data_IF_311573280049
#
_entry.id   IF_311573280049
#
_cell.length_a   1.000
_cell.length_b   1.000
_cell.length_c   1.000
_cell.angle_alpha   90.00
_cell.angle_beta   90.00
_cell.angle_gamma   90.00
#
_symmetry.space_group_name_H-M   'P 1'
#
loop_
_entity.id
_entity.type
_entity.pdbx_description
1 polymer ?
#
# COMPACT_ATOMS: atom_id res chain seq x y z
N UNK A 1 -78.05 -12.00 -32.46
CA UNK A 1 -77.55 -12.38 -31.88
C UNK A 1 -75.91 -11.81 -31.43
N UNK A 2 -76.08 -11.37 -29.52
CA UNK A 2 -74.65 -10.96 -29.22
C UNK A 2 -73.90 -11.51 -28.57
N UNK A 3 -72.31 -11.52 -29.32
CA UNK A 3 -71.64 -12.75 -28.72
C UNK A 3 -71.04 -11.75 -27.74
N UNK A 4 -71.05 -12.25 -26.18
CA UNK A 4 -70.43 -12.15 -24.70
C UNK A 4 -68.95 -12.31 -25.35
N UNK A 5 -68.07 -11.18 -24.91
CA UNK A 5 -66.89 -11.65 -25.11
C UNK A 5 -66.83 -11.66 -23.23
N UNK A 6 -65.64 -13.45 -23.81
CA UNK A 6 -64.63 -13.52 -22.60
C UNK A 6 -63.96 -13.02 -21.97
N UNK A 7 -64.01 -11.92 -20.82
CA UNK A 7 -63.16 -12.12 -20.17
C UNK A 7 -61.91 -12.69 -20.00
N UNK A 8 -60.78 -12.45 -20.75
CA UNK A 8 -59.47 -13.51 -20.05
C UNK A 8 -58.92 -12.83 -18.44
N UNK A 9 -59.02 -13.23 -17.90
CA UNK A 9 -58.57 -13.22 -16.08
C UNK A 9 -56.80 -13.36 -16.21
N UNK A 10 -56.12 -12.22 -16.21
CA UNK A 10 -55.01 -12.05 -16.61
C UNK A 10 -54.25 -12.84 -15.35
N UNK A 11 -53.50 -13.86 -15.45
CA UNK A 11 -52.96 -15.16 -14.26
C UNK A 11 -52.08 -13.64 -13.18
N UNK A 12 -52.93 -13.72 -11.76
CA UNK A 12 -52.29 -12.88 -10.35
C UNK A 12 -50.63 -13.69 -10.73
N UNK A 13 -49.42 -12.53 -11.02
CA UNK A 13 -47.82 -12.67 -10.63
C UNK A 13 -48.31 -13.05 -9.30
N UNK A 14 -47.53 -14.20 -8.76
CA UNK A 14 -47.30 -14.43 -7.34
C UNK A 14 -45.95 -13.78 -6.79
N UNK A 15 -46.37 -12.57 -5.91
CA UNK A 15 -45.55 -11.46 -6.00
C UNK A 15 -44.64 -11.71 -5.20
N UNK A 16 -45.43 -12.30 -3.85
CA UNK A 16 -44.76 -13.39 -3.01
C UNK A 16 -43.19 -14.34 -3.31
N UNK A 17 -43.10 -14.95 -3.89
CA UNK A 17 -42.42 -15.80 -4.67
C UNK A 17 -40.97 -14.65 -5.23
N UNK A 18 -41.26 -13.29 -5.86
CA UNK A 18 -40.27 -12.42 -6.50
C UNK A 18 -40.01 -11.53 -5.65
N UNK A 19 -40.90 -11.53 -4.58
CA UNK A 19 -39.91 -10.63 -3.32
C UNK A 19 -38.71 -11.59 -2.67
N UNK A 20 -39.17 -12.80 -2.01
CA UNK A 20 -38.21 -13.93 -1.92
C UNK A 20 -36.95 -13.79 -2.58
N UNK A 21 -36.86 -14.01 -4.03
CA UNK A 21 -35.99 -13.67 -4.82
C UNK A 21 -34.75 -12.86 -4.71
N UNK A 22 -35.98 -11.37 -4.61
CA UNK A 22 -35.16 -10.01 -4.17
C UNK A 22 -34.41 -10.05 -2.95
N UNK A 23 -34.67 -10.91 -2.17
CA UNK A 23 -34.59 -10.25 -0.43
C UNK A 23 -33.07 -11.61 -0.78
N UNK A 24 -33.09 -12.79 -1.18
CA UNK A 24 -32.03 -13.64 -1.24
C UNK A 24 -30.89 -13.11 -2.37
N UNK A 25 -30.98 -12.19 -3.10
CA UNK A 25 -30.40 -11.29 -4.22
C UNK A 25 -30.19 -10.05 -3.58
N UNK A 26 -30.58 -9.53 -2.44
CA UNK A 26 -30.25 -8.52 -1.92
C UNK A 26 -28.72 -8.59 -0.71
N UNK A 27 -29.14 -9.96 0.29
CA UNK A 27 -28.65 -10.93 0.89
C UNK A 27 -27.27 -11.14 0.39
N UNK A 28 -27.26 -11.64 -0.77
CA UNK A 28 -26.04 -12.26 -1.38
C UNK A 28 -24.98 -11.08 -1.79
N UNK A 29 -25.69 -9.92 -2.36
CA UNK A 29 -25.01 -8.94 -2.53
C UNK A 29 -24.24 -8.31 -1.56
N UNK A 30 -24.86 -8.17 -0.22
CA UNK A 30 -24.61 -7.71 0.66
C UNK A 30 -23.47 -8.48 1.38
N UNK A 31 -23.27 -9.42 1.70
CA UNK A 31 -22.16 -10.44 1.86
C UNK A 31 -21.27 -10.60 0.62
N UNK A 32 -21.36 -10.89 -0.45
CA UNK A 32 -20.34 -10.40 -1.39
C UNK A 32 -19.45 -9.27 -1.53
N UNK A 33 -20.65 -8.34 -1.30
CA UNK A 33 -19.40 -6.97 -1.30
C UNK A 33 -18.80 -6.61 0.07
N UNK A 34 -19.01 -7.21 1.19
CA UNK A 34 -18.61 -7.33 2.73
C UNK A 34 -17.20 -7.65 1.98
N UNK A 35 -16.77 -8.71 1.19
CA UNK A 35 -15.85 -9.66 1.35
C UNK A 35 -14.58 -8.55 0.35
N UNK A 36 -13.78 -7.98 1.44
CA UNK A 36 -12.62 -7.13 0.89
C UNK A 36 -12.32 -6.06 1.33
N UNK A 37 -12.41 -5.43 2.02
CA UNK A 37 -11.40 -4.43 2.11
C UNK A 37 -9.87 -5.19 2.41
N UNK A 38 -9.60 -5.53 0.82
CA UNK A 38 -8.24 -5.92 0.50
C UNK A 38 -7.38 -4.80 1.49
N UNK A 39 -6.73 -4.98 2.49
CA UNK A 39 -5.71 -4.25 3.00
C UNK A 39 -4.19 -4.83 2.44
N UNK A 40 -4.27 -4.03 1.10
CA UNK A 40 -3.41 -4.06 0.56
C UNK A 40 -2.37 -2.92 0.96
N UNK A 41 -1.38 -3.38 0.99
CA UNK A 41 -0.06 -1.86 0.99
C UNK A 41 -0.39 -1.03 -0.42
N UNK A 42 -0.59 0.06 0.18
CA UNK A 42 -0.97 1.16 -1.12
C UNK A 42 0.34 1.62 -1.43
N UNK A 43 1.51 0.86 -2.41
CA UNK A 43 2.46 1.09 -3.45
C UNK A 43 1.90 2.31 -4.20
N UNK A 44 2.07 3.65 -4.06
CA UNK A 44 2.62 4.71 -5.15
C UNK A 44 3.49 4.51 -6.05
N UNK A 45 3.41 3.60 -7.38
CA UNK A 45 4.40 3.17 -8.36
C UNK A 45 4.15 5.10 -9.20
N UNK A 46 5.80 5.32 -9.31
CA UNK A 46 5.66 6.74 -9.54
C UNK A 46 5.49 6.59 -10.92
N UNK A 47 4.77 7.56 -11.54
CA UNK A 47 4.69 7.59 -13.48
C UNK A 47 6.25 7.56 -13.76
N UNK A 48 6.77 6.67 -14.66
CA UNK A 48 7.59 6.44 -15.58
C UNK A 48 7.86 8.00 -15.91
N UNK A 49 8.68 8.78 -15.75
CA UNK A 49 9.08 10.45 -15.76
C UNK A 49 10.23 10.09 -17.16
N UNK A 50 9.35 10.54 -18.30
CA UNK A 50 10.59 10.35 -19.73
C UNK A 50 11.44 11.46 -19.38
N UNK A 51 12.94 11.09 -19.65
CA UNK A 51 13.98 11.89 -19.41
C UNK A 51 14.14 13.14 -20.08
N UNK A 52 13.28 14.11 -19.57
CA UNK A 52 13.55 16.08 -19.29
C UNK A 52 14.50 16.00 -18.21
N UNK A 53 15.84 16.55 -18.68
CA UNK A 53 16.97 17.45 -17.51
C UNK A 53 16.69 17.00 -16.25
N UNK A 54 17.64 16.08 -15.68
CA UNK A 54 17.60 16.65 -14.40
C UNK A 54 18.19 17.67 -14.26
N UNK A 55 17.43 18.95 -13.89
CA UNK A 55 18.08 19.72 -12.54
C UNK A 55 18.53 19.16 -11.28
N UNK A 56 19.77 19.15 -11.32
CA UNK A 56 20.65 18.71 -10.60
C UNK A 56 20.56 19.29 -9.14
N UNK A 57 18.99 19.15 -8.50
CA UNK A 57 18.65 19.52 -6.87
C UNK A 57 19.65 18.92 -6.34
N UNK A 58 21.30 19.42 -5.89
CA UNK A 58 22.07 19.10 -4.86
C UNK A 58 21.11 18.02 -4.01
N UNK A 59 21.06 16.99 -3.76
CA UNK A 59 19.77 16.03 -3.01
C UNK A 59 21.19 15.62 -2.10
N UNK A 60 21.05 16.13 -0.94
CA UNK A 60 22.00 15.67 0.30
C UNK A 60 22.22 13.77 0.32
N UNK A 61 23.18 13.61 0.34
CA UNK A 61 23.43 12.12 0.12
C UNK A 61 23.12 11.62 1.31
N UNK A 62 22.55 12.09 2.38
CA UNK A 62 22.28 11.58 3.67
C UNK A 62 20.83 11.58 3.93
N UNK A 63 19.66 12.18 2.96
CA UNK A 63 18.64 11.29 2.99
C UNK A 63 17.87 10.45 2.32
N UNK A 64 18.71 9.43 1.99
CA UNK A 64 18.64 8.23 1.63
C UNK A 64 18.86 6.78 2.25
N UNK A 65 18.21 5.96 1.97
CA UNK A 65 18.36 4.76 2.68
C UNK A 65 18.12 3.72 1.47
N UNK A 66 19.57 2.71 0.73
CA UNK A 66 19.25 1.96 -0.15
C UNK A 66 19.32 0.93 0.49
N UNK A 67 17.99 -0.08 0.58
CA UNK A 67 17.58 -1.48 0.64
C UNK A 67 17.68 -2.27 -0.67
N UNK A 68 18.53 -3.32 -0.51
CA UNK A 68 18.85 -4.48 -1.55
C UNK A 68 18.30 -5.67 -1.29
N UNK A 69 17.35 -6.40 -1.72
CA UNK A 69 16.85 -8.08 -1.79
C UNK A 69 17.56 -8.27 -3.30
N UNK A 70 18.53 -9.50 -2.69
CA UNK A 70 19.71 -10.17 -3.36
C UNK A 70 18.53 -11.60 -4.08
N UNK A 71 19.31 -12.19 -4.82
CA UNK A 71 18.55 -13.62 -5.31
C UNK A 71 18.69 -14.38 -4.63
N UNK A 72 19.68 -14.50 -3.43
CA UNK A 72 19.70 -15.79 -2.40
C UNK A 72 18.66 -15.38 -0.56
N UNK A 73 17.77 -14.10 -1.21
CA UNK A 73 16.94 -13.70 -0.58
C UNK A 73 17.14 -12.65 0.88
N UNK A 74 18.89 -12.56 0.76
CA UNK A 74 19.68 -11.26 2.02
C UNK A 74 18.60 -10.47 1.37
N UNK A 75 19.06 -9.50 2.51
CA UNK A 75 18.68 -8.21 2.73
C UNK A 75 19.85 -7.49 2.84
N UNK A 76 20.34 -5.97 2.29
CA UNK A 76 21.14 -5.50 2.57
C UNK A 76 20.57 -4.15 2.41
N UNK A 77 21.84 -3.59 3.56
CA UNK A 77 21.39 -2.04 3.77
C UNK A 77 22.74 -1.40 3.43
N UNK A 78 22.83 -0.56 2.21
CA UNK A 78 23.95 0.29 1.84
C UNK A 78 24.89 -1.16 1.79
N UNK A 79 24.53 -2.28 1.32
CA UNK A 79 26.07 -3.23 0.71
C UNK A 79 25.77 -4.28 1.93
N UNK A 80 25.57 -3.78 2.93
CA UNK A 80 25.62 -4.45 4.44
C UNK A 80 24.35 -5.43 4.50
N UNK A 81 24.75 -6.68 5.03
CA UNK A 81 23.52 -7.55 5.34
C UNK A 81 22.67 -7.62 6.76
N UNK A 82 21.63 -7.23 6.58
CA UNK A 82 20.95 -6.78 7.43
C UNK A 82 19.49 -8.13 7.84
N UNK A 83 19.26 -8.06 9.21
CA UNK A 83 17.71 -9.03 9.26
C UNK A 83 16.73 -8.22 9.52
N UNK A 84 15.63 -8.92 8.69
CA UNK A 84 14.84 -8.48 8.72
C UNK A 84 13.80 -7.35 10.18
N UNK A 85 14.09 -8.11 11.19
CA UNK A 85 13.48 -7.38 12.67
C UNK A 85 14.35 -6.32 12.73
N UNK A 86 15.51 -5.85 12.36
CA UNK A 86 16.80 -5.02 12.45
C UNK A 86 16.11 -3.62 11.17
N UNK A 87 15.78 -4.44 10.39
CA UNK A 87 14.86 -2.94 9.23
C UNK A 87 13.86 -2.04 9.49
N UNK A 88 13.28 -2.64 10.86
CA UNK A 88 11.80 -1.75 11.23
C UNK A 88 12.54 -0.81 12.36
N UNK A 89 13.58 -0.96 12.57
CA UNK A 89 14.43 -0.35 13.74
C UNK A 89 15.07 0.60 13.84
N UNK A 90 15.99 0.22 12.10
CA UNK A 90 16.89 1.17 11.79
C UNK A 90 16.30 2.36 10.90
N UNK A 91 14.92 1.72 9.79
CA UNK A 91 14.21 2.27 9.16
C UNK A 91 13.52 3.91 10.05
N UNK A 92 12.86 3.46 10.83
CA UNK A 92 12.31 4.05 11.94
C UNK A 92 13.15 5.51 12.41
N UNK A 93 14.05 5.10 12.77
CA UNK A 93 15.31 5.83 13.38
C UNK A 93 15.25 6.75 12.18
N UNK A 94 15.99 6.73 10.86
CA UNK A 94 16.69 6.82 10.12
C UNK A 94 15.16 8.02 9.50
N UNK A 95 13.58 7.57 9.11
CA UNK A 95 12.53 8.36 8.84
C UNK A 95 12.48 9.31 9.89
N UNK A 96 12.69 9.12 11.73
CA UNK A 96 12.49 10.26 12.23
C UNK A 96 13.24 11.40 12.19
N UNK A 97 14.84 10.66 11.81
CA UNK A 97 15.86 11.67 11.98
C UNK A 97 15.61 13.12 10.23
N UNK A 98 15.82 12.73 9.93
CA UNK A 98 15.57 13.47 8.31
C UNK A 98 14.09 13.35 7.76
N UNK A 99 13.01 13.00 8.31
CA UNK A 99 11.28 13.38 8.44
C UNK A 99 11.01 13.52 6.79
N UNK A 100 10.45 15.05 6.48
CA UNK A 100 9.75 14.93 5.84
C UNK A 100 10.97 14.55 4.10
N UNK A 101 12.40 14.79 4.46
CA UNK A 101 13.60 14.57 3.13
C UNK A 101 13.93 13.00 2.75
N UNK A 102 13.66 11.94 3.86
CA UNK A 102 13.55 10.77 3.42
C UNK A 102 13.44 10.30 2.27
N UNK A 103 13.82 9.65 1.84
CA UNK A 103 14.06 8.69 0.44
C UNK A 103 13.84 7.17 1.14
N UNK A 104 13.58 6.06 0.87
CA UNK A 104 13.78 4.68 0.76
C UNK A 104 13.61 3.98 -0.20
N UNK A 105 14.91 3.76 -0.99
CA UNK A 105 14.91 3.11 -2.20
C UNK A 105 15.33 1.27 -1.53
N UNK A 106 14.18 0.73 -2.12
CA UNK A 106 14.20 -0.75 -2.36
C UNK A 106 14.48 -1.29 -3.76
N UNK A 107 15.59 -2.09 -3.80
CA UNK A 107 16.19 -2.76 -5.38
C UNK A 107 15.81 -3.85 -5.16
N UNK A 108 14.56 -4.80 -5.52
CA UNK A 108 14.35 -6.24 -5.34
C UNK A 108 15.07 -7.16 -7.12
N UNK A 109 15.93 -8.01 -6.66
CA UNK A 109 16.38 -8.91 -7.36
C UNK A 109 15.17 -9.66 -8.51
N UNK A 110 15.01 -9.89 -9.98
CA UNK A 110 13.82 -10.10 -10.11
C UNK A 110 13.66 -11.64 -9.92
N UNK A 111 14.76 -12.75 -9.45
CA UNK A 111 15.35 -14.09 -8.97
C UNK A 111 14.80 -14.00 -7.32
N UNK A 112 14.68 -12.99 -6.63
CA UNK A 112 13.99 -12.59 -5.54
C UNK A 112 12.72 -13.56 -5.13
N UNK A 113 12.68 -14.13 -4.10
CA UNK A 113 11.28 -14.76 -3.22
C UNK A 113 9.93 -14.12 -2.97
N UNK A 114 9.04 -13.78 -3.76
CA UNK A 114 7.89 -12.76 -3.58
C UNK A 114 7.76 -12.39 -1.82
N UNK A 115 7.64 -13.54 -1.01
CA UNK A 115 7.78 -13.79 0.25
C UNK A 115 8.91 -13.18 0.90
N UNK A 116 10.02 -13.26 0.69
CA UNK A 116 11.05 -12.47 1.18
C UNK A 116 10.60 -10.46 0.84
N UNK A 117 10.67 -10.19 -0.35
CA UNK A 117 9.78 -8.78 -0.30
C UNK A 117 8.81 -8.69 0.33
N UNK A 118 7.50 -9.40 0.14
CA UNK A 118 6.45 -9.33 1.11
C UNK A 118 7.28 -8.70 2.86
N UNK A 119 7.72 -9.77 3.11
CA UNK A 119 8.58 -9.39 4.78
C UNK A 119 8.80 -8.31 4.53
N UNK A 120 9.73 -7.49 3.78
CA UNK A 120 10.65 -6.81 3.46
C UNK A 120 9.68 -5.20 3.49
N UNK A 121 8.18 -5.58 2.67
CA UNK A 121 7.42 -4.63 2.70
C UNK A 121 6.52 -4.10 3.90
N UNK A 122 6.34 -5.69 4.56
CA UNK A 122 5.23 -5.14 6.02
C UNK A 122 6.66 -4.50 7.28
N UNK A 123 7.71 -5.25 7.04
CA UNK A 123 9.19 -4.50 7.77
C UNK A 123 9.05 -2.79 7.80
N UNK A 124 9.33 -2.60 6.76
CA UNK A 124 8.84 -0.75 6.37
C UNK A 124 7.74 -0.24 6.84
N UNK A 125 6.48 -1.30 6.65
CA UNK A 125 4.69 -0.37 7.08
C UNK A 125 5.41 -0.42 8.67
N UNK A 126 6.05 -1.40 9.22
CA UNK A 126 6.03 -1.14 10.76
C UNK A 126 6.80 -0.33 11.32
N UNK A 127 7.63 0.50 10.22
CA UNK A 127 8.51 1.65 10.36
C UNK A 127 7.96 2.71 10.45
N UNK A 128 7.66 2.66 9.67
CA UNK A 128 6.16 4.14 9.37
C UNK A 128 5.72 4.16 10.41
N UNK A 129 5.17 3.02 11.19
CA UNK A 129 4.00 2.64 11.97
C UNK A 129 4.75 3.26 13.14
N UNK A 130 6.03 2.79 13.79
CA UNK A 130 6.81 3.32 14.87
C UNK A 130 7.17 4.62 14.88
N UNK A 131 7.52 5.23 13.39
CA UNK A 131 8.09 6.80 13.53
C UNK A 131 7.20 7.41 13.79
N UNK A 132 5.85 7.34 13.22
CA UNK A 132 4.79 8.04 13.18
C UNK A 132 3.87 8.26 14.92
N UNK A 133 4.27 6.82 15.36
CA UNK A 133 3.48 6.89 16.91
C UNK A 133 4.50 7.66 17.99
N UNK A 134 6.05 7.10 17.78
CA UNK A 134 6.75 8.17 18.39
C UNK A 134 6.92 9.78 18.16
N UNK A 135 6.36 10.06 16.99
CA UNK A 135 6.11 11.39 16.95
C UNK A 135 4.77 11.84 17.45
N UNK A 136 3.75 11.31 17.43
CA UNK A 136 2.51 11.67 18.14
C UNK A 136 2.58 11.14 19.59
N UNK A 137 3.30 10.23 20.04
CA UNK A 137 3.58 10.42 21.87
C UNK A 137 4.40 11.64 21.94
N UNK A 138 5.37 12.21 21.26
CA UNK A 138 6.38 13.15 21.23
C UNK A 138 5.19 14.73 21.17
N UNK A 139 4.71 14.57 20.55
CA UNK A 139 3.89 15.63 20.15
C UNK A 139 2.83 16.11 20.70
N UNK A 140 1.51 15.02 21.22
CA UNK A 140 0.10 14.92 21.33
C UNK A 140 0.12 13.88 23.17
N UNK A 141 1.06 12.83 23.33
CA UNK A 141 1.26 12.33 24.14
C UNK A 141 -0.07 11.22 24.17
N UNK A 142 -0.18 10.93 22.98
CA UNK A 142 -1.27 9.21 22.52
C UNK A 142 -0.37 8.99 21.69
N UNK A 143 -0.92 7.66 21.59
CA UNK A 143 -0.92 7.06 20.78
C UNK A 143 -1.00 7.04 19.10
N UNK A 144 -0.61 6.83 18.14
CA UNK A 144 -1.26 7.17 16.79
C UNK A 144 -2.17 6.60 16.19
N UNK A 145 -2.30 5.69 16.47
CA UNK A 145 -4.17 5.11 16.68
C UNK A 145 -4.95 5.74 17.52
N UNK A 146 -4.79 6.30 18.34
CA UNK A 146 -5.96 6.61 19.43
C UNK A 146 -5.56 8.54 19.14
N UNK A 147 -4.84 8.67 18.74
CA UNK A 147 -4.80 10.08 18.34
C UNK A 147 -6.10 10.95 16.92
N UNK A 148 -6.40 12.03 17.28
CA UNK A 148 -7.73 12.16 16.09
C UNK A 148 -7.24 12.91 15.01
N UNK A 149 -7.98 12.67 13.97
CA UNK A 149 -8.48 12.37 12.79
C UNK A 149 -7.15 13.88 12.20
N UNK A 150 -7.12 14.85 12.81
CA UNK A 150 -6.66 16.36 12.37
C UNK A 150 -4.96 15.87 12.44
N UNK A 151 -4.62 14.98 13.88
CA UNK A 151 -3.55 14.82 14.51
C UNK A 151 -2.81 14.26 13.66
N UNK A 152 -3.47 12.65 13.13
CA UNK A 152 -3.15 11.99 12.47
C UNK A 152 -2.52 12.60 10.89
N UNK A 153 -3.23 13.58 10.86
CA UNK A 153 -3.47 14.02 9.23
C UNK A 153 -2.05 14.76 9.60
N UNK A 154 -1.87 15.56 10.51
CA UNK A 154 -0.83 16.29 11.24
C UNK A 154 0.70 15.49 10.58
N UNK A 155 1.30 14.41 11.83
CA UNK A 155 2.05 13.52 11.54
C UNK A 155 2.23 12.57 10.04
N UNK A 156 1.04 12.82 9.09
CA UNK A 156 1.27 11.55 8.30
C UNK A 156 1.73 12.44 6.99
N UNK A 157 1.42 14.06 7.43
CA UNK A 157 2.31 15.28 6.15
C UNK A 157 3.63 15.27 6.85
N UNK A 158 3.84 15.32 8.00
CA UNK A 158 5.24 15.75 8.72
C UNK A 158 6.67 14.25 8.50
N UNK A 159 5.63 13.02 8.20
CA UNK A 159 6.28 11.65 8.29
C UNK A 159 5.55 11.16 6.50
N UNK A 160 5.76 11.52 5.78
CA UNK A 160 5.02 11.17 4.36
C UNK A 160 5.59 9.70 4.27
N UNK A 161 5.01 8.82 3.94
CA UNK A 161 5.25 7.52 3.12
C UNK A 161 6.28 7.72 1.54
N UNK A 162 7.52 7.86 1.68
CA UNK A 162 8.74 8.04 0.46
C UNK A 162 9.41 6.81 0.37
N UNK A 163 8.54 5.68 -0.51
CA UNK A 163 9.31 4.39 -0.83
C UNK A 163 9.29 4.50 -2.17
N UNK A 164 10.37 3.79 -2.83
CA UNK A 164 11.00 3.87 -4.75
C UNK A 164 11.20 3.25 -4.27
N UNK A 165 10.62 2.03 -5.32
CA UNK A 165 10.91 0.68 -5.85
C UNK A 165 11.46 1.16 -7.49
N UNK A 166 13.02 0.54 -7.61
CA UNK A 166 13.30 0.62 -8.74
C UNK A 166 13.67 -0.97 -9.15
N UNK A 167 12.50 -1.79 -10.23
CA UNK A 167 13.31 -2.99 -10.55
C UNK A 167 14.44 -2.97 -11.32
N UNK A 168 15.70 -4.20 -10.58
CA UNK A 168 16.73 -4.24 -11.74
C UNK A 168 16.76 -4.19 -12.44
N UNK A 169 16.55 -3.02 -13.30
CA UNK A 169 17.66 -3.10 -14.62
C UNK A 169 18.36 -3.93 -15.35
N UNK A 170 18.36 -5.05 -16.07
CA UNK A 170 19.53 -5.92 -16.69
C UNK A 170 20.66 -4.81 -17.09
N UNK A 171 21.14 -4.22 -16.67
CA UNK A 171 22.37 -3.58 -17.33
C UNK A 171 23.24 -4.54 -18.25
N UNK A 172 22.22 -5.27 -19.54
CA UNK A 172 23.25 -5.82 -20.36
C UNK A 172 22.64 -5.27 -21.87
N UNK A 173 23.64 -4.77 -21.76
CA UNK A 173 23.72 -3.87 -23.00
C UNK A 173 24.88 -2.67 -23.33
N UNK A 174 26.17 -2.98 -23.69
CA UNK A 174 27.24 -1.77 -23.88
C UNK A 174 28.51 -2.44 -24.31
N UNK A 175 28.48 -3.82 -25.10
CA UNK A 175 29.56 -3.75 -25.15
C UNK A 175 30.19 -4.55 -26.51
N UNK A 176 29.70 -4.12 -27.70
CA UNK A 176 30.04 -4.33 -28.88
C UNK A 176 30.36 -2.78 -29.82
#
# INVERSE_FOLDING_TARGET
MLFKRKKQEVPELNTVSTADISFMLLIFFLVTTSMNLDKGLRGRIPPKEKKEKQEQTEVNKTSFMSIELLPNNQITLEGKPIGLDSISSVASRFILIHAKKHVIYIHSHPESNYNSYFKLQNALALAYQKARNELCLKRYNCEYELADASEREAIAHDLPQRIVENAYENDKGGEQ
#
